data_IF_222664711856
#
_entry.id   IF_222664711856
#
_cell.length_a   1.000
_cell.length_b   1.000
_cell.length_c   1.000
_cell.angle_alpha   90.00
_cell.angle_beta   90.00
_cell.angle_gamma   90.00
#
_symmetry.space_group_name_H-M   'P 1'
#
loop_
_entity.id
_entity.type
_entity.pdbx_description
1 polymer ?
#
# COMPACT_ATOMS: atom_id res chain seq x y z
N UNK A 1 -17.29 -10.99 -0.71
CA UNK A 1 -16.47 -9.98 -1.01
C UNK A 1 -15.05 -10.93 -0.31
N UNK A 2 -13.83 -10.96 -1.49
CA UNK A 2 -12.66 -11.55 -1.19
C UNK A 2 -11.42 -10.11 -1.59
N UNK A 3 -10.48 -10.43 -0.51
CA UNK A 3 -9.70 -9.19 -0.96
C UNK A 3 -8.32 -9.73 -1.52
N UNK A 4 -7.34 -9.03 -2.54
CA UNK A 4 -6.15 -9.33 -2.83
C UNK A 4 -5.12 -8.48 -2.39
N UNK A 5 -3.92 -8.31 -1.74
CA UNK A 5 -3.21 -7.53 -1.43
C UNK A 5 -1.83 -8.06 -2.44
N UNK A 6 -1.14 -6.65 -3.19
CA UNK A 6 -0.20 -6.95 -4.16
C UNK A 6 1.09 -6.96 -4.12
N UNK A 7 1.83 -7.90 -3.15
CA UNK A 7 3.17 -7.54 -2.33
C UNK A 7 3.96 -8.25 -2.84
N UNK A 8 4.08 -8.29 -4.49
CA UNK A 8 5.45 -8.71 -5.27
C UNK A 8 6.13 -8.07 -5.50
N UNK A 9 6.10 -7.16 -5.47
CA UNK A 9 7.11 -5.95 -6.22
C UNK A 9 8.47 -5.95 -5.61
N UNK A 10 9.53 -5.75 -6.84
CA UNK A 10 10.67 -5.94 -6.19
C UNK A 10 11.17 -4.44 -5.67
N UNK A 11 10.60 -3.52 -5.36
CA UNK A 11 10.68 -2.02 -4.39
C UNK A 11 11.67 -1.71 -5.11
N UNK A 12 12.55 -1.54 -6.38
CA UNK A 12 13.69 -1.21 -7.19
C UNK A 12 14.04 0.15 -6.44
N UNK A 13 13.02 1.06 -6.67
CA UNK A 13 13.29 2.55 -5.94
C UNK A 13 13.80 2.48 -4.61
N UNK A 14 13.25 1.88 -3.83
CA UNK A 14 14.06 1.92 -2.22
C UNK A 14 15.12 1.11 -2.11
N UNK A 15 16.11 0.50 -3.51
CA UNK A 15 17.13 0.17 -2.85
C UNK A 15 17.86 1.30 -2.10
N UNK A 16 18.65 0.84 -1.41
CA UNK A 16 19.09 -0.76 -0.81
C UNK A 16 18.46 -1.27 0.37
N UNK A 17 17.71 -0.49 0.92
CA UNK A 17 16.90 -1.13 1.91
C UNK A 17 16.03 -2.09 1.52
N UNK A 18 15.61 -2.79 0.13
CA UNK A 18 14.71 -3.88 -0.60
C UNK A 18 15.30 -4.58 -0.96
N UNK A 19 16.89 -4.57 -0.86
CA UNK A 19 17.88 -5.75 -0.82
C UNK A 19 17.64 -6.75 -0.07
N UNK A 20 17.25 -6.35 1.42
CA UNK A 20 17.18 -7.36 2.58
C UNK A 20 15.67 -7.11 3.26
N UNK A 21 15.01 -6.15 2.86
CA UNK A 21 13.71 -6.17 3.51
C UNK A 21 12.69 -6.25 2.21
N UNK A 22 11.77 -7.16 1.58
CA UNK A 22 10.60 -6.78 0.80
C UNK A 22 10.43 -5.33 0.89
N UNK A 23 9.45 -5.07 0.18
CA UNK A 23 8.99 -3.48 0.28
C UNK A 23 7.49 -3.84 1.42
N UNK A 24 6.70 -4.82 0.90
CA UNK A 24 5.81 -4.42 1.62
C UNK A 24 6.17 -5.07 3.30
N UNK A 25 7.48 -5.26 3.54
CA UNK A 25 7.92 -5.44 5.17
C UNK A 25 8.36 -4.31 5.68
N UNK A 26 8.62 -3.26 4.84
CA UNK A 26 9.46 -2.04 5.53
C UNK A 26 8.54 -1.40 6.55
N UNK A 27 9.47 -1.24 7.89
CA UNK A 27 8.97 -1.02 8.70
C UNK A 27 8.26 0.51 9.08
N UNK A 28 6.96 0.65 9.65
CA UNK A 28 5.89 1.92 10.08
C UNK A 28 5.58 2.05 10.94
N UNK A 29 6.48 2.50 12.10
CA UNK A 29 6.47 2.67 13.91
C UNK A 29 6.02 1.41 14.47
N UNK A 30 6.31 0.40 14.31
CA UNK A 30 6.10 -0.71 14.78
C UNK A 30 5.07 -1.31 14.35
N UNK A 31 4.95 -1.04 12.70
CA UNK A 31 3.95 -2.16 12.56
C UNK A 31 4.56 -2.26 10.48
N UNK A 32 4.32 -3.00 10.07
CA UNK A 32 4.93 -3.00 8.52
C UNK A 32 3.64 -2.32 7.34
N UNK A 33 4.11 -2.06 6.03
CA UNK A 33 2.98 -2.15 5.28
C UNK A 33 2.46 -2.72 5.17
N UNK A 34 2.46 -4.20 5.10
CA UNK A 34 1.04 -5.03 4.97
C UNK A 34 0.65 -5.06 6.09
N UNK A 35 1.03 -5.27 6.91
CA UNK A 35 0.04 -5.33 8.45
C UNK A 35 -0.60 -3.94 8.33
N UNK A 36 -0.42 -2.84 7.57
CA UNK A 36 -1.47 -1.64 7.73
C UNK A 36 -2.64 -1.91 6.05
N UNK A 37 -1.98 -2.78 5.52
CA UNK A 37 -3.11 -3.29 4.26
C UNK A 37 -4.30 -4.18 4.79
N UNK A 38 -3.41 -5.19 5.48
CA UNK A 38 -4.46 -6.38 5.87
C UNK A 38 -5.67 -5.57 7.16
N UNK A 39 -4.68 -4.93 7.72
CA UNK A 39 -5.53 -4.01 8.46
C UNK A 39 -6.82 -3.31 7.90
N UNK A 40 -6.51 -2.68 7.20
CA UNK A 40 -7.42 -1.67 6.04
C UNK A 40 -8.48 -2.78 5.53
N UNK A 41 -7.95 -4.04 4.93
CA UNK A 41 -8.89 -5.36 4.27
C UNK A 41 -9.88 -5.63 5.42
N UNK A 42 -10.03 -5.91 6.64
CA UNK A 42 -10.20 -6.40 7.76
C UNK A 42 -11.15 -5.33 8.20
N UNK A 43 -11.00 -4.47 7.86
CA UNK A 43 -11.62 -3.10 8.34
C UNK A 43 -12.91 -2.82 7.69
N UNK A 44 -13.03 -3.18 6.22
CA UNK A 44 -14.07 -3.13 5.38
C UNK A 44 -14.93 -4.42 5.58
N UNK A 45 -14.61 -5.31 6.64
CA UNK A 45 -15.46 -6.53 6.63
C UNK A 45 -15.17 -7.36 6.11
N UNK A 46 -14.37 -7.54 5.18
CA UNK A 46 -13.25 -8.90 4.35
C UNK A 46 -12.88 -10.02 5.14
N UNK A 47 -13.04 -11.13 5.24
CA UNK A 47 -12.78 -12.13 6.11
C UNK A 47 -11.69 -13.29 5.57
N UNK A 48 -11.68 -12.62 3.74
CA UNK A 48 -10.61 -13.78 3.57
C UNK A 48 -10.09 -12.85 2.44
N UNK A 49 -8.68 -12.87 2.03
CA UNK A 49 -7.40 -12.26 1.48
C UNK A 49 -6.21 -13.10 0.63
N UNK A 50 -5.90 -12.91 -0.73
CA UNK A 50 -4.77 -13.56 -0.98
C UNK A 50 -3.80 -13.07 -1.35
N UNK A 51 -2.87 -12.88 -0.68
CA UNK A 51 -1.42 -12.12 -0.97
C UNK A 51 -0.43 -12.55 -2.00
N UNK A 52 0.01 -11.69 -2.74
CA UNK A 52 0.90 -12.47 -4.02
C UNK A 52 2.39 -12.08 -3.27
N UNK A 53 3.17 -12.75 -3.24
CA UNK A 53 4.77 -12.84 -2.94
C UNK A 53 5.53 -13.29 -3.91
N UNK A 54 6.97 -12.67 -3.97
CA UNK A 54 7.90 -12.89 -4.74
C UNK A 54 9.47 -12.22 -4.31
N UNK A 55 9.85 -11.42 -4.71
CA UNK A 55 10.93 -11.24 -3.80
C UNK A 55 10.87 -11.09 -2.08
N UNK A 56 12.18 -11.64 -1.62
CA UNK A 56 11.84 -12.49 -0.32
C UNK A 56 10.20 -12.99 0.27
N UNK A 57 9.95 -13.92 -0.54
CA UNK A 57 8.74 -14.52 -0.25
C UNK A 57 8.73 -14.60 1.57
N UNK A 58 9.70 -15.67 1.63
CA UNK A 58 9.76 -16.15 3.24
C UNK A 58 8.77 -15.18 4.54
N UNK A 59 9.59 -13.59 3.97
CA UNK A 59 9.49 -12.80 4.96
C UNK A 59 8.17 -12.12 4.76
N UNK A 60 7.29 -12.18 3.66
CA UNK A 60 6.48 -11.55 3.31
C UNK A 60 5.25 -12.81 3.93
N UNK A 61 5.49 -14.14 3.55
CA UNK A 61 4.79 -14.90 4.06
C UNK A 61 4.62 -14.93 5.60
N UNK A 62 5.63 -14.90 6.21
CA UNK A 62 5.94 -15.01 7.59
C UNK A 62 4.55 -13.88 8.47
N UNK A 63 5.06 -12.49 7.80
CA UNK A 63 4.41 -11.10 8.11
C UNK A 63 2.87 -11.31 8.00
N UNK A 64 2.76 -11.49 6.86
CA UNK A 64 0.96 -11.75 6.56
C UNK A 64 0.47 -12.65 7.06
N UNK A 65 0.69 -14.18 7.26
CA UNK A 65 0.53 -15.10 8.89
C UNK A 65 0.00 -14.68 9.71
N UNK A 66 1.32 -13.91 10.48
CA UNK A 66 1.39 -13.19 11.75
C UNK A 66 -0.09 -11.80 11.83
N UNK A 67 -0.12 -11.15 10.80
CA UNK A 67 -1.04 -10.27 11.13
C UNK A 67 -2.39 -10.87 10.34
N UNK A 68 -2.51 -11.83 9.95
CA UNK A 68 -4.18 -12.47 9.29
C UNK A 68 -4.65 -13.33 10.61
N UNK A 69 -3.82 -14.08 11.18
CA UNK A 69 -3.68 -15.03 12.70
C UNK A 69 -4.81 -13.52 13.32
N UNK A 70 -3.59 -12.53 14.12
CA UNK A 70 -3.93 -11.46 14.69
C UNK A 70 -5.55 -10.41 13.98
N UNK A 71 -5.51 -10.69 13.18
CA UNK A 71 -7.27 -9.86 12.80
C UNK A 71 -8.15 -10.65 12.30
N UNK A 72 -7.82 -11.89 12.43
CA UNK A 72 -9.13 -13.05 12.14
C UNK A 72 -9.55 -13.26 10.64
N UNK A 73 -8.51 -12.76 9.75
CA UNK A 73 -8.41 -13.24 8.48
C UNK A 73 -7.76 -15.04 7.54
N UNK A 74 -8.85 -15.46 6.78
CA UNK A 74 -8.49 -16.28 5.80
C UNK A 74 -7.12 -16.02 5.52
N UNK A 75 -5.99 -16.63 5.24
CA UNK A 75 -5.21 -16.35 4.46
C UNK A 75 -4.84 -16.87 3.33
N UNK A 76 -4.41 -16.59 1.86
CA UNK A 76 -4.02 -17.74 1.24
C UNK A 76 -2.72 -16.95 0.05
N UNK A 77 -1.47 -17.70 0.37
CA UNK A 77 -0.28 -17.24 -0.05
C UNK A 77 -0.04 -17.95 -1.52
N UNK A 78 0.14 -16.87 -2.63
CA UNK A 78 0.25 -16.56 -4.03
C UNK A 78 2.28 -16.80 -4.37
N UNK A 79 2.57 -17.17 -4.45
CA UNK A 79 4.08 -17.07 -4.33
C UNK A 79 4.22 -17.35 -6.07
N UNK A 80 4.97 -15.88 -6.53
CA UNK A 80 5.35 -15.64 -7.75
C UNK A 80 6.90 -16.54 -7.97
N UNK A 81 6.70 -17.28 -9.36
CA UNK A 81 8.10 -17.57 -9.70
C UNK A 81 8.07 -18.44 -11.42
N UNK A 82 9.06 -17.13 -12.14
CA UNK A 82 10.54 -17.34 -11.54
C UNK A 82 10.51 -15.55 -11.41
N UNK A 83 9.62 -15.15 -12.04
CA UNK A 83 9.69 -14.11 -11.86
C UNK A 83 8.24 -13.44 -11.42
N UNK A 84 8.34 -11.74 -11.24
CA UNK A 84 6.60 -11.16 -10.53
C UNK A 84 5.89 -11.07 -11.85
N UNK A 85 4.62 -11.49 -11.56
CA UNK A 85 3.45 -11.70 -12.80
C UNK A 85 2.87 -9.84 -13.06
N UNK A 86 3.52 -9.41 -12.21
CA UNK A 86 2.68 -7.82 -12.26
C UNK A 86 1.49 -7.63 -11.86
N UNK A 87 0.45 -6.69 -11.88
CA UNK A 87 -0.80 -6.50 -11.59
C UNK A 87 -1.86 -7.70 -11.83
N UNK A 88 -2.04 -7.84 -13.22
CA UNK A 88 -2.86 -8.33 -14.17
C UNK A 88 -2.40 -9.73 -13.84
N UNK A 89 -1.29 -10.42 -14.08
CA UNK A 89 -0.88 -12.04 -13.93
C UNK A 89 -1.06 -12.75 -12.85
N UNK A 90 -0.77 -11.96 -11.52
CA UNK A 90 -1.14 -11.71 -10.27
C UNK A 90 -2.45 -12.75 -9.95
N UNK A 91 -3.54 -11.62 -10.46
CA UNK A 91 -5.24 -11.74 -10.74
C UNK A 91 -5.42 -13.25 -11.08
N UNK A 92 -4.78 -13.42 -12.70
CA UNK A 92 -4.62 -14.73 -13.22
C UNK A 92 -4.52 -15.77 -12.55
N UNK A 93 -3.30 -15.91 -11.26
CA UNK A 93 -2.31 -16.55 -10.83
C UNK A 93 -3.57 -17.01 -9.75
N UNK A 94 -4.01 -16.20 -8.86
CA UNK A 94 -5.15 -16.17 -7.92
C UNK A 94 -6.35 -16.51 -8.23
N UNK A 95 -6.66 -16.27 -10.02
CA UNK A 95 -8.40 -16.62 -10.19
C UNK A 95 -8.92 -17.67 -9.66
N UNK A 96 -8.37 -19.04 -9.27
CA UNK A 96 -9.34 -20.09 -8.30
C UNK A 96 -9.65 -19.73 -7.39
N UNK A 97 -9.18 -18.55 -6.64
CA UNK A 97 -9.32 -18.14 -5.35
C UNK A 97 -10.23 -16.89 -5.65
N UNK A 98 -9.66 -16.10 -6.30
CA UNK A 98 -11.02 -14.84 -6.79
C UNK A 98 -12.29 -14.96 -7.68
N UNK A 99 -12.16 -15.91 -8.58
CA UNK A 99 -13.23 -15.64 -9.30
C UNK A 99 -14.51 -16.51 -8.83
N UNK A 100 -15.07 -16.61 -7.76
CA UNK A 100 -16.27 -17.29 -6.96
C UNK A 100 -17.68 -16.48 -7.05
N UNK A 101 -17.80 -15.58 -8.07
CA UNK A 101 -19.21 -14.66 -8.18
C UNK A 101 -19.21 -13.65 -6.60
N UNK A 102 -17.72 -13.17 -6.46
CA UNK A 102 -17.99 -12.45 -5.48
C UNK A 102 -17.12 -10.72 -5.77
N UNK A 103 -17.46 -9.70 -5.82
CA UNK A 103 -16.43 -8.35 -5.31
C UNK A 103 -15.10 -8.73 -5.23
N UNK A 104 -13.92 -8.14 -5.62
CA UNK A 104 -12.61 -8.33 -5.62
C UNK A 104 -12.09 -7.12 -4.98
N UNK A 105 -12.02 -6.92 -3.79
CA UNK A 105 -10.65 -6.07 -3.37
C UNK A 105 -9.48 -5.85 -3.74
N UNK A 106 -8.92 -5.36 -4.57
CA UNK A 106 -7.50 -5.68 -4.87
C UNK A 106 -7.11 -3.97 -4.28
N UNK A 107 -5.82 -4.24 -3.83
CA UNK A 107 -4.85 -3.40 -3.05
C UNK A 107 -3.40 -3.08 -3.64
N UNK A 108 -2.52 -2.44 -4.34
CA UNK A 108 -1.46 -2.00 -4.10
C UNK A 108 -0.75 -2.14 -2.65
N UNK A 109 0.08 -3.36 -2.51
CA UNK A 109 0.74 -3.58 -1.10
C UNK A 109 1.85 -2.44 -0.94
N UNK A 110 1.91 -0.84 -1.66
CA UNK A 110 2.43 -0.25 -1.07
C UNK A 110 2.08 0.99 -0.59
N UNK A 111 0.87 0.72 -0.63
CA UNK A 111 -0.10 1.77 -0.30
C UNK A 111 -0.48 1.95 1.62
N UNK A 112 -0.36 2.76 1.55
CA UNK A 112 -0.52 3.74 3.05
C UNK A 112 -1.57 3.97 3.31
N UNK A 113 -2.88 4.22 3.78
CA UNK A 113 -3.64 5.28 3.77
C UNK A 113 -4.81 4.96 4.75
N UNK A 114 -5.17 6.21 5.60
CA UNK A 114 -6.64 6.06 6.35
C UNK A 114 -8.11 6.52 5.38
N UNK A 115 -8.02 6.64 4.28
CA UNK A 115 -9.11 7.01 3.70
C UNK A 115 -10.40 5.44 4.38
N UNK A 116 -11.67 6.30 4.38
CA UNK A 116 -12.85 5.48 4.02
C UNK A 116 -13.20 5.26 2.89
N UNK A 117 -13.17 3.87 2.54
CA UNK A 117 -13.33 3.15 1.15
C UNK A 117 -15.10 2.54 1.35
N UNK A 118 -15.62 2.77 2.45
CA UNK A 118 -17.05 2.54 2.56
C UNK A 118 -17.98 3.08 1.64
N UNK A 119 -18.10 4.04 1.20
CA UNK A 119 -18.61 5.05 -0.13
C UNK A 119 -18.41 4.26 -1.15
N UNK A 120 -17.41 4.48 -1.73
CA UNK A 120 -16.86 3.72 -2.92
C UNK A 120 -17.52 2.45 -2.84
N UNK A 121 -17.27 1.42 -2.02
CA UNK A 121 -17.62 -0.09 -2.25
C UNK A 121 -19.24 -0.10 -1.99
N UNK A 122 -20.09 0.72 -1.45
CA UNK A 122 -21.41 0.62 -1.40
C UNK A 122 -21.92 1.47 -3.06
N UNK A 123 -20.94 2.44 -3.55
CA UNK A 123 -21.68 2.93 -4.99
C UNK A 123 -21.29 1.65 -5.49
N UNK A 124 -20.04 1.10 -5.86
CA UNK A 124 -19.76 -0.23 -6.12
C UNK A 124 -21.13 -0.91 -6.74
N UNK A 125 -21.17 -1.87 -5.32
CA UNK A 125 -22.52 -2.41 -5.41
C UNK A 125 -23.96 -1.30 -5.96
N UNK A 126 -24.23 -0.93 -5.32
CA UNK A 126 -25.56 0.41 -6.22
C UNK A 126 -25.39 -0.13 -7.42
N UNK A 127 -24.07 0.29 -8.19
CA UNK A 127 -24.37 0.77 -9.87
C UNK A 127 -23.79 -0.70 -10.57
N UNK A 128 -23.44 -1.85 -9.68
CA UNK A 128 -22.58 -3.20 -10.50
C UNK A 128 -21.64 -2.44 -12.00
N UNK A 129 -20.44 -1.94 -11.96
CA UNK A 129 -19.54 -1.48 -12.96
C UNK A 129 -18.66 -2.93 -13.18
N UNK A 130 -18.04 -2.88 -14.02
CA UNK A 130 -17.21 -4.44 -13.87
C UNK A 130 -16.22 -3.86 -12.80
N UNK A 131 -15.62 -2.51 -12.92
CA UNK A 131 -14.74 -1.94 -11.98
C UNK A 131 -15.07 -0.59 -10.81
N UNK A 132 -14.47 -0.74 -9.95
CA UNK A 132 -14.57 0.77 -9.46
C UNK A 132 -13.20 1.09 -8.91
N UNK A 133 -12.34 2.27 -9.29
CA UNK A 133 -10.99 2.49 -8.80
C UNK A 133 -11.66 3.59 -8.28
N UNK A 134 -10.41 3.69 -7.14
CA UNK A 134 -10.38 4.54 -5.79
C UNK A 134 -9.20 5.80 -6.25
N UNK A 135 -10.17 7.11 -6.19
CA UNK A 135 -9.22 8.25 -6.86
C UNK A 135 -8.93 9.32 -5.92
N UNK A 136 -8.10 9.75 -6.00
CA UNK A 136 -7.90 11.03 -5.43
C UNK A 136 -7.99 12.22 -6.71
N UNK A 137 -8.15 13.40 -6.13
CA UNK A 137 -7.69 14.84 -6.51
C UNK A 137 -6.38 14.81 -7.15
N UNK A 138 -6.25 15.37 -8.49
CA UNK A 138 -4.66 15.31 -8.76
C UNK A 138 -4.01 16.27 -7.99
N UNK A 139 -2.74 16.40 -7.48
CA UNK A 139 -2.28 17.38 -6.85
C UNK A 139 -1.60 18.34 -8.25
N UNK A 140 -1.14 19.10 -8.25
CA UNK A 140 -0.67 20.19 -8.81
C UNK A 140 0.85 19.91 -9.36
N UNK A 141 1.58 19.31 -10.12
CA UNK A 141 2.67 19.31 -10.77
C UNK A 141 2.79 18.20 -10.58
N UNK A 142 2.01 17.05 -9.81
CA UNK A 142 2.09 15.39 -9.58
C UNK A 142 2.46 15.31 -11.00
N UNK A 143 3.72 13.78 -11.18
CA UNK A 143 4.27 13.06 -12.38
C UNK A 143 3.37 11.82 -12.38
N UNK A 144 1.87 11.66 -11.78
CA UNK A 144 1.29 10.49 -12.16
C UNK A 144 0.66 10.25 -13.27
N UNK A 145 0.20 9.09 -14.06
CA UNK A 145 -0.47 8.82 -15.16
C UNK A 145 -1.42 9.12 -14.68
N UNK A 146 -2.41 9.86 -15.17
CA UNK A 146 -3.76 10.14 -15.20
C UNK A 146 -5.01 9.33 -15.14
N UNK A 147 -6.04 9.01 -14.42
CA UNK A 147 -6.71 8.52 -14.43
C UNK A 147 -8.43 9.55 -14.67
N UNK A 148 -8.56 9.54 -16.14
CA UNK A 148 -9.59 10.61 -16.73
C UNK A 148 -11.17 10.06 -16.22
N UNK A 149 -12.36 10.57 -15.40
CA UNK A 149 -13.40 10.88 -15.32
C UNK A 149 -14.45 11.43 -15.93
N UNK A 150 -15.70 11.01 -16.50
CA UNK A 150 -16.95 12.13 -16.70
C UNK A 150 -17.07 12.39 -15.40
N UNK A 151 -18.62 13.62 -15.73
CA UNK A 151 -19.14 14.54 -14.62
C UNK A 151 -19.76 13.12 -13.76
N UNK A 152 -20.18 11.89 -14.34
CA UNK A 152 -21.48 11.20 -13.51
C UNK A 152 -19.83 10.10 -13.22
N UNK A 153 -18.72 10.25 -13.45
CA UNK A 153 -17.54 9.72 -12.71
C UNK A 153 -17.20 7.96 -13.50
N UNK A 154 -17.99 7.96 -14.61
CA UNK A 154 -17.61 6.87 -15.09
C UNK A 154 -15.88 6.91 -15.64
N UNK A 155 -15.08 6.38 -16.07
CA UNK A 155 -13.76 6.37 -16.42
C UNK A 155 -14.18 6.23 -18.01
N UNK A 156 -12.54 7.44 -18.56
CA UNK A 156 -13.12 7.85 -19.68
C UNK A 156 -11.52 6.63 -20.56
N UNK A 157 -10.13 7.39 -20.04
CA UNK A 157 -9.06 7.03 -20.02
C UNK A 157 -8.16 6.69 -18.52
N UNK A 158 -7.03 5.70 -18.97
CA UNK A 158 -6.11 5.78 -17.87
C UNK A 158 -4.59 5.95 -18.69
N UNK A 159 -4.16 6.54 -18.10
CA UNK A 159 -3.28 7.08 -18.61
C UNK A 159 -2.85 7.36 -20.62
N UNK A 160 -4.06 7.82 -20.68
CA UNK A 160 -4.40 8.67 -21.80
C UNK A 160 -5.03 7.18 -22.82
N UNK A 161 -5.20 6.33 -22.26
CA UNK A 161 -6.05 4.76 -23.20
C UNK A 161 -6.80 4.81 -22.87
N UNK A 162 -8.17 4.51 -23.74
CA UNK A 162 -9.40 4.89 -23.57
C UNK A 162 -10.61 5.05 -24.35
N UNK A 163 -11.14 6.02 -24.31
CA UNK A 163 -12.37 6.23 -24.92
C UNK A 163 -12.42 8.02 -25.39
N UNK A 164 -12.82 8.49 -25.92
CA UNK A 164 -12.93 9.60 -26.46
C UNK A 164 -14.18 10.18 -25.74
N UNK A 165 -13.69 11.85 -25.33
CA UNK A 165 -14.58 12.46 -24.37
C UNK A 165 -13.77 13.52 -23.18
N UNK A 166 -14.72 14.56 -22.81
CA UNK A 166 -14.08 15.19 -21.88
C UNK A 166 -14.25 14.71 -20.39
N UNK A 167 -12.88 14.41 -19.82
CA UNK A 167 -12.64 13.99 -18.70
C UNK A 167 -11.53 14.98 -17.80
N UNK A 168 -11.88 15.09 -16.53
CA UNK A 168 -10.79 15.14 -15.25
C UNK A 168 -10.21 14.62 -14.69
N UNK A 169 -8.77 14.47 -15.07
CA UNK A 169 -7.60 13.81 -14.58
C UNK A 169 -7.37 13.93 -13.03
N UNK A 170 -7.48 12.39 -12.51
CA UNK A 170 -7.37 12.25 -11.40
C UNK A 170 -6.15 11.39 -10.89
N UNK A 171 -5.58 11.05 -9.84
CA UNK A 171 -5.00 10.39 -9.17
C UNK A 171 -5.59 8.91 -8.96
N UNK A 172 -4.73 7.79 -9.36
CA UNK A 172 -4.92 6.57 -8.85
C UNK A 172 -4.59 6.30 -7.56
N UNK A 173 -5.76 5.71 -6.60
CA UNK A 173 -5.09 5.30 -5.15
C UNK A 173 -4.30 4.00 -5.12
N UNK A 174 -4.20 3.46 -6.12
CA UNK A 174 -4.05 1.85 -6.09
C UNK A 174 -4.75 0.72 -5.22
N UNK A 175 -5.84 1.02 -5.24
CA UNK A 175 -7.20 0.30 -4.68
C UNK A 175 -8.56 0.02 -6.27
N UNK A 176 -8.88 -1.13 -5.98
CA UNK A 176 -10.01 -1.49 -6.93
C UNK A 176 -10.99 -2.05 -6.14
N UNK A 177 -12.09 -1.84 -6.57
CA UNK A 177 -13.33 -2.58 -6.57
C UNK A 177 -13.36 -3.88 -7.40
N UNK A 178 -13.34 -4.77 -8.00
CA UNK A 178 -13.45 -5.65 -9.38
C UNK A 178 -14.58 -6.48 -9.67
N UNK A 179 -15.07 -6.65 -10.65
CA UNK A 179 -15.80 -7.86 -10.76
C UNK A 179 -15.17 -9.30 -11.26
N UNK A 180 -15.71 -10.34 -11.61
CA UNK A 180 -14.90 -11.81 -11.87
C UNK A 180 -14.49 -11.17 -13.67
N UNK A 181 -15.52 -10.35 -13.81
CA UNK A 181 -15.32 -10.09 -15.74
C UNK A 181 -13.96 -9.05 -15.97
N UNK A 182 -13.23 -8.78 -15.21
CA UNK A 182 -12.04 -8.29 -15.60
C UNK A 182 -11.43 -8.99 -15.19
N UNK A 183 -10.96 -10.56 -14.75
CA UNK A 183 -10.27 -11.31 -14.90
C UNK A 183 -9.66 -12.21 -16.91
N UNK A 184 -11.31 -11.89 -17.21
CA UNK A 184 -11.85 -12.42 -18.72
C UNK A 184 -11.10 -11.80 -19.54
N UNK A 185 -10.54 -10.29 -18.81
CA UNK A 185 -9.62 -9.21 -19.78
C UNK A 185 -8.46 -9.46 -19.93
N UNK A 186 -7.66 -10.03 -18.98
CA UNK A 186 -6.24 -10.13 -18.41
C UNK A 186 -5.40 -11.60 -19.54
N UNK A 187 -4.49 -11.49 -19.92
CA UNK A 187 -3.99 -12.58 -20.74
C UNK A 187 -3.76 -13.60 -19.95
N UNK A 188 -3.96 -14.65 -19.82
CA UNK A 188 -4.09 -15.75 -19.35
C UNK A 188 -2.43 -16.42 -18.69
N UNK A 189 -1.44 -16.24 -19.69
CA UNK A 189 0.10 -16.17 -18.93
C UNK A 189 1.11 -14.78 -19.39
N UNK A 190 1.67 -15.19 -18.62
CA UNK A 190 3.36 -14.09 -18.25
C UNK A 190 3.16 -13.10 -17.70
N UNK A 191 3.66 -11.69 -17.35
CA UNK A 191 3.30 -10.41 -16.64
C UNK A 191 2.28 -9.87 -17.60
N UNK A 192 1.48 -9.08 -16.92
CA UNK A 192 0.63 -7.85 -17.32
C UNK A 192 0.08 -7.11 -16.23
N UNK A 193 -0.60 -5.89 -16.72
CA UNK A 193 -0.79 -4.96 -16.30
C UNK A 193 -2.33 -4.70 -16.05
N UNK A 194 -3.27 -4.85 -14.92
CA UNK A 194 -4.71 -4.39 -14.68
C UNK A 194 -5.23 -3.37 -15.29
N UNK A 195 -4.24 -2.56 -15.36
CA UNK A 195 -4.66 -1.04 -16.02
C UNK A 195 -5.01 -1.10 -17.59
N UNK A 196 -3.95 -1.68 -17.59
CA UNK A 196 -3.18 -1.48 -19.43
C UNK A 196 -3.94 -2.46 -20.27
N UNK A 197 -3.95 -4.01 -19.21
CA UNK A 197 -4.46 -4.83 -20.55
C UNK A 197 -6.18 -5.07 -19.77
N UNK A 198 -6.59 -5.17 -18.55
CA UNK A 198 -7.66 -5.37 -18.13
C UNK A 198 -8.61 -4.36 -18.28
N UNK A 199 -8.61 -3.09 -17.69
CA UNK A 199 -9.41 -1.86 -17.82
C UNK A 199 -9.50 -1.09 -19.35
N UNK A 200 -8.51 -1.25 -19.68
CA UNK A 200 -8.60 -0.52 -21.54
C UNK A 200 -8.95 -1.41 -21.98
N UNK A 201 -9.12 -2.60 -21.87
CA UNK A 201 -10.00 -3.55 -22.79
C UNK A 201 -11.48 -3.58 -22.81
N UNK A 202 -11.91 -3.54 -21.30
CA UNK A 202 -12.96 -2.95 -20.54
C UNK A 202 -13.50 -2.12 -21.73
N UNK A 203 -12.95 -1.23 -21.18
CA UNK A 203 -13.41 0.27 -21.48
C UNK A 203 -13.14 0.67 -23.21
N UNK A 204 -12.88 0.23 -24.01
CA UNK A 204 -12.68 -0.46 -25.36
C UNK A 204 -13.71 -1.27 -25.81
N UNK A 205 -14.24 -2.23 -24.91
CA UNK A 205 -15.65 -2.73 -25.40
C UNK A 205 -16.81 -2.32 -24.62
N UNK A 206 -16.76 -1.02 -24.77
CA UNK A 206 -17.86 -0.41 -23.67
C UNK A 206 -18.19 -0.71 -22.04
N UNK A 207 -17.65 -1.55 -21.68
CA UNK A 207 -18.05 -1.95 -20.31
C UNK A 207 -17.41 -0.71 -19.12
N UNK A 208 -18.83 -0.82 -18.34
CA UNK A 208 -19.03 0.94 -17.42
C UNK A 208 -17.56 0.02 -16.59
N UNK A 209 -16.51 1.06 -16.25
CA UNK A 209 -15.76 0.77 -14.82
C UNK A 209 -15.81 2.56 -14.15
N UNK A 210 -16.03 2.89 -12.82
CA UNK A 210 -16.37 4.10 -12.49
C UNK A 210 -14.64 4.43 -11.60
N UNK A 211 -14.65 5.40 -11.62
CA UNK A 211 -14.05 6.58 -10.66
C UNK A 211 -14.54 6.76 -9.57
N UNK A 212 -14.12 6.56 -8.40
CA UNK A 212 -14.56 7.03 -6.80
C UNK A 212 -13.89 8.08 -6.02
N UNK A 213 -14.16 9.23 -6.65
CA UNK A 213 -12.99 10.28 -5.77
C UNK A 213 -13.13 10.87 -4.33
N UNK A 214 -12.31 10.26 -2.92
CA UNK A 214 -12.15 10.18 -2.34
C UNK A 214 -11.41 11.43 -2.24
N UNK A 215 -11.41 12.70 -1.77
CA UNK A 215 -10.35 13.95 -1.30
C UNK A 215 -9.95 13.76 0.36
N UNK A 216 -10.78 13.17 1.24
CA UNK A 216 -10.69 13.14 2.71
C UNK A 216 -9.47 11.74 2.80
N UNK A 217 -8.87 12.11 4.40
CA UNK A 217 -8.04 11.01 4.43
C UNK A 217 -7.02 11.33 3.66
N UNK A 218 -5.90 10.67 4.28
CA UNK A 218 -3.93 10.48 3.65
C UNK A 218 -4.21 9.49 2.64
N UNK A 219 -3.15 9.48 2.11
CA UNK A 219 -2.65 8.24 1.28
C UNK A 219 -1.21 9.05 0.83
N UNK A 220 -0.45 7.69 0.85
CA UNK A 220 0.83 7.77 0.28
C UNK A 220 0.84 6.12 -0.74
N UNK A 221 1.83 6.60 -2.09
CA UNK A 221 2.35 5.47 -2.49
C UNK A 221 3.78 5.49 -1.43
N UNK A 222 4.65 4.16 -0.30
CA UNK A 222 5.16 4.41 -0.04
C UNK A 222 6.53 3.67 -1.30
N UNK A 223 6.84 4.51 -2.56
CA UNK A 223 7.55 3.95 -3.50
C UNK A 223 9.05 4.59 -3.39
N UNK A 224 9.20 5.46 -2.84
CA UNK A 224 10.37 5.84 -2.79
C UNK A 224 11.45 6.31 -1.47
N UNK A 225 12.61 6.57 -1.10
CA UNK A 225 13.19 6.63 0.11
C UNK A 225 12.37 7.83 0.90
N UNK A 226 12.29 9.10 -0.21
CA UNK A 226 11.71 10.38 0.70
C UNK A 226 10.21 10.12 1.06
N UNK A 227 9.18 9.38 0.26
CA UNK A 227 7.81 9.41 0.82
C UNK A 227 7.94 8.14 1.36
N UNK A 228 8.57 7.05 1.75
CA UNK A 228 9.06 6.61 3.20
C UNK A 228 9.07 7.19 4.39
N UNK A 229 10.20 8.30 4.15
CA UNK A 229 10.64 8.52 5.46
C UNK A 229 9.33 10.15 5.63
N UNK A 230 8.73 10.50 4.56
CA UNK A 230 7.65 11.37 5.42
C UNK A 230 7.04 10.28 6.07
N UNK A 231 6.26 9.35 5.28
CA UNK A 231 5.23 8.55 5.98
C UNK A 231 5.29 7.98 7.26
N UNK A 232 6.74 7.41 7.39
CA UNK A 232 7.05 7.42 9.08
C UNK A 232 6.88 8.27 9.99
N UNK A 233 7.22 10.08 9.60
CA UNK A 233 7.24 11.48 10.16
C UNK A 233 5.69 11.92 9.85
N UNK A 234 4.81 11.49 9.40
CA UNK A 234 3.44 11.59 9.00
C UNK A 234 2.59 10.77 10.34
N UNK A 235 2.97 9.36 10.14
CA UNK A 235 2.62 8.46 11.25
C UNK A 235 3.10 8.86 12.73
N UNK A 236 4.54 9.70 13.11
CA UNK A 236 4.81 9.63 13.96
C UNK A 236 4.25 11.32 14.95
N UNK A 237 3.62 11.84 14.01
CA UNK A 237 2.89 12.92 14.06
C UNK A 237 1.74 13.34 14.23
N UNK A 238 1.12 11.58 14.17
CA UNK A 238 -0.48 11.80 14.20
C UNK A 238 -1.38 11.63 13.10
N UNK A 239 -0.51 11.98 11.41
CA UNK A 239 -1.16 12.32 10.77
C UNK A 239 -2.03 11.72 10.29
N UNK A 240 -2.19 10.59 10.29
CA UNK A 240 -2.80 9.41 10.08
C UNK A 240 -3.74 8.58 10.77
N UNK A 241 -5.18 8.98 10.12
CA UNK A 241 -5.89 8.59 11.27
C UNK A 241 -6.09 6.65 11.77
N UNK A 242 -5.29 6.34 11.63
CA UNK A 242 -5.08 4.74 11.80
C UNK A 242 -5.72 4.04 13.28
N UNK A 243 -6.57 2.89 13.05
CA UNK A 243 -7.44 2.22 14.10
C UNK A 243 -6.56 1.50 14.83
N UNK A 244 -6.02 1.90 15.97
CA UNK A 244 -5.23 1.33 16.92
C UNK A 244 -3.51 1.65 17.47
N UNK A 245 -3.63 3.16 16.63
CA UNK A 245 -2.54 3.94 16.72
C UNK A 245 -2.42 5.56 17.36
N UNK A 246 -2.03 5.80 18.28
CA UNK A 246 -2.28 7.05 18.72
C UNK A 246 -0.95 7.92 18.56
N UNK A 247 -1.07 9.11 18.16
CA UNK A 247 -0.05 9.90 17.76
C UNK A 247 1.47 9.85 19.34
N UNK A 248 2.42 9.96 18.20
CA UNK A 248 3.56 9.73 19.76
C UNK A 248 3.69 11.51 19.88
N UNK A 249 3.00 11.77 21.10
CA UNK A 249 3.38 12.73 21.40
C UNK A 249 4.37 13.79 22.35
N UNK A 250 5.57 12.34 22.50
CA UNK A 250 6.62 12.92 23.72
C UNK A 250 7.92 11.76 22.82
N UNK A 251 8.88 11.17 23.75
CA UNK A 251 9.76 10.14 23.27
C UNK A 251 9.37 9.41 23.23
N UNK A 252 9.54 8.05 22.43
CA UNK A 252 9.01 6.72 22.50
C UNK A 252 10.59 6.07 22.25
N UNK A 253 10.66 5.13 23.10
CA UNK A 253 11.73 4.03 23.23
C UNK A 253 11.64 2.64 23.49
N UNK A 254 11.60 1.81 22.35
CA UNK A 254 10.99 0.59 22.95
C UNK A 254 12.12 0.06 23.54
N UNK A 255 12.09 -1.07 24.25
CA UNK A 255 12.66 -1.26 26.13
C UNK A 255 13.58 -2.67 24.98
N UNK A 256 13.94 -2.47 23.85
CA UNK A 256 14.79 -3.60 23.18
C UNK A 256 15.67 -2.68 22.37
N UNK A 257 15.68 -1.14 22.72
CA UNK A 257 16.51 0.25 22.48
C UNK A 257 17.68 -0.18 23.04
N UNK A 258 19.08 -0.12 22.49
CA UNK A 258 20.08 0.23 23.55
C UNK A 258 20.20 2.09 22.63
N UNK A 259 20.25 2.91 24.17
CA UNK A 259 20.10 4.40 23.93
C UNK A 259 21.48 4.90 24.98
N UNK A 260 22.18 5.66 25.01
CA UNK A 260 23.69 5.98 25.49
C UNK A 260 22.72 7.30 26.38
N UNK A 261 22.82 6.98 27.72
CA UNK A 261 22.81 7.94 28.99
C UNK A 261 22.79 9.40 28.45
N UNK A 262 24.06 9.74 27.88
CA UNK A 262 24.80 10.95 27.43
C UNK A 262 23.69 10.95 26.16
N UNK A 263 22.83 10.38 25.53
CA UNK A 263 22.09 10.85 24.36
C UNK A 263 20.92 12.10 24.60
N UNK A 264 20.39 12.76 23.90
CA UNK A 264 19.91 14.04 24.24
C UNK A 264 18.72 13.70 23.38
N UNK A 265 17.14 13.15 23.74
CA UNK A 265 16.08 12.21 23.08
C UNK A 265 14.88 13.84 23.23
N UNK A 266 14.62 14.64 22.08
CA UNK A 266 14.11 15.45 21.96
C UNK A 266 12.50 15.04 21.40
N UNK A 267 11.37 15.51 21.71
CA UNK A 267 10.15 15.18 20.96
C UNK A 267 9.78 16.06 20.09
N UNK A 268 8.97 15.36 19.03
CA UNK A 268 8.49 13.61 18.69
C UNK A 268 9.63 13.43 18.74
N UNK A 269 9.99 11.76 18.80
CA UNK A 269 10.93 10.95 18.41
C UNK A 269 10.45 9.30 18.81
N UNK A 270 10.49 8.58 17.75
CA UNK A 270 10.71 7.08 17.82
C UNK A 270 11.28 6.57 17.78
N UNK A 271 12.14 5.28 18.78
CA UNK A 271 13.40 4.48 18.62
C UNK A 271 13.19 3.32 19.06
N UNK A 272 13.20 2.44 17.37
CA UNK A 272 12.36 1.30 17.34
C UNK A 272 13.40 0.47 17.95
N UNK A 273 12.73 -1.02 18.24
CA UNK A 273 13.38 -2.31 18.96
C UNK A 273 14.51 -2.38 18.12
N UNK A 274 15.85 -2.90 18.95
CA UNK A 274 17.17 -3.34 18.40
C UNK A 274 18.04 -2.09 18.37
N UNK A 275 17.36 -0.61 17.80
CA UNK A 275 18.35 0.46 17.36
C UNK A 275 18.96 0.95 18.50
N UNK A 276 20.10 1.21 18.07
CA UNK A 276 21.45 1.86 19.31
C UNK A 276 21.49 3.38 18.68
N UNK A 277 21.61 4.25 19.54
CA UNK A 277 21.88 5.34 19.56
C UNK A 277 22.92 5.69 20.52
N UNK A 278 23.88 6.54 19.95
CA UNK A 278 25.14 7.07 20.91
C UNK A 278 24.96 7.58 21.97
N UNK A 279 25.92 8.70 21.69
CA UNK A 279 25.52 9.85 22.79
C UNK A 279 25.81 11.42 21.89
N UNK A 280 24.34 11.31 20.92
CA UNK A 280 24.53 12.08 20.51
C UNK A 280 22.61 12.75 20.36
N UNK A 281 22.18 14.44 19.83
CA UNK A 281 21.15 14.27 20.02
C UNK A 281 20.11 13.77 19.12
N UNK A 282 18.92 13.19 19.40
CA UNK A 282 17.95 12.42 18.22
C UNK A 282 16.59 13.52 18.78
N UNK A 283 16.33 13.98 17.69
CA UNK A 283 14.75 14.46 17.42
C UNK A 283 15.04 16.52 17.90
N UNK A 284 14.11 16.94 17.02
CA UNK A 284 12.62 16.69 17.21
C UNK A 284 12.43 16.19 16.14
N UNK A 285 10.99 15.06 15.83
CA UNK A 285 10.42 14.18 14.73
C UNK A 285 11.99 13.27 13.42
N UNK A 286 12.52 13.10 14.68
CA UNK A 286 13.14 11.67 14.02
C UNK A 286 12.72 10.00 14.38
N UNK A 287 12.96 9.64 13.73
CA UNK A 287 12.27 8.12 13.42
C UNK A 287 13.45 6.85 13.24
N UNK A 288 14.12 6.67 14.46
CA UNK A 288 15.35 5.21 14.50
C UNK A 288 14.19 4.15 14.21
N UNK A 289 14.83 3.42 12.89
CA UNK A 289 14.08 2.57 12.60
C UNK A 289 15.05 1.13 13.26
N UNK A 290 13.83 -0.15 13.36
CA UNK A 290 14.25 -1.27 14.47
C UNK A 290 15.61 -1.75 13.72
N UNK A 291 16.77 -2.04 14.63
CA UNK A 291 18.18 -2.10 14.47
C UNK A 291 19.10 -1.05 14.21
N UNK A 292 18.25 0.00 13.96
CA UNK A 292 19.34 1.66 13.13
C UNK A 292 20.40 1.44 14.55
N UNK A 293 21.36 2.07 13.70
CA UNK A 293 22.50 2.76 14.64
C UNK A 293 22.59 4.55 14.17
N UNK A 294 22.52 5.38 15.26
CA UNK A 294 22.65 6.51 15.50
C UNK A 294 23.66 7.47 15.92
N UNK A 295 24.76 7.42 15.26
CA UNK A 295 26.15 7.93 16.04
C UNK A 295 26.30 9.60 15.57
N UNK A 296 25.47 9.52 14.63
CA UNK A 296 25.72 11.73 14.81
C UNK A 296 24.05 11.88 14.76
N UNK A 297 24.06 13.57 14.82
CA UNK A 297 22.88 14.13 15.29
C UNK A 297 21.98 13.84 14.12
N UNK A 298 20.64 13.29 14.42
CA UNK A 298 19.32 13.30 13.88
C UNK A 298 18.47 14.01 14.16
N UNK A 299 17.51 15.22 13.23
CA UNK A 299 16.31 15.50 13.40
C UNK A 299 15.93 16.03 12.45
N UNK A 300 14.27 16.06 12.53
CA UNK A 300 13.69 15.79 11.27
C UNK A 300 13.91 14.52 9.97
N UNK A 301 14.07 13.33 10.56
CA UNK A 301 14.87 12.50 10.01
C UNK A 301 14.52 10.82 10.06
N UNK A 302 14.87 9.94 9.14
CA UNK A 302 14.56 8.62 9.58
C UNK A 302 15.97 8.29 9.47
N UNK A 303 16.34 7.31 10.30
CA UNK A 303 18.04 6.01 10.58
C UNK A 303 17.59 4.89 10.16
N UNK A 304 17.64 4.65 9.42
CA UNK A 304 17.94 2.90 8.45
C UNK A 304 18.41 2.16 9.15
N UNK A 305 18.19 0.46 9.52
CA UNK A 305 19.32 -0.38 9.23
C UNK A 305 20.12 -0.07 8.65
N UNK A 306 21.30 -0.88 9.28
CA UNK A 306 22.74 -1.08 8.42
C UNK A 306 22.46 -1.91 7.85
N UNK A 307 22.55 -2.05 6.03
CA UNK A 307 22.44 -3.36 5.46
C UNK A 307 23.70 -3.95 5.34
N UNK A 308 24.22 -4.59 6.13
CA UNK A 308 25.36 -5.30 6.71
C UNK A 308 25.71 -6.41 5.19
#
# INVERSE_FOLDING_TARGET
>A
MIAMVLAAGLGTRLRPLTEKIPKPALPLLGSTLLEENLALVARLGVREVVVNAHHLADQVARIARSAADRLGLKLHLSIESPEPLGTGGALVAARPLLDRGETILLLNGDVLTDMDLRPALERHRAERPAATMVLRPMPAGADFAPVEIDREGAVLRIAGLGREGEGVPHLFSGIHFLESVVLDELPTEGPSCINRQGHVSLLRKGKRILGHVIADGRWSDVGTPERYREANLDLLEGRYELPGREAIRGVFVSPEAKVSPEAELRAPAWIGPGARVGAVPVGPRAVVLPGARVEAPLADGVAYPELG
#
